data_IF_813653146322
#
_entry.id   IF_813653146322
#
_cell.length_a   1.000
_cell.length_b   1.000
_cell.length_c   1.000
_cell.angle_alpha   90.00
_cell.angle_beta   90.00
_cell.angle_gamma   90.00
#
_symmetry.space_group_name_H-M   'P 1'
#
loop_
_entity.id
_entity.type
_entity.pdbx_description
1 polymer ?
#
# COMPACT_ATOMS: atom_id res chain seq x y z
N UNK A 1 8.02 3.12 -0.82
CA UNK A 1 6.38 3.77 -1.11
C UNK A 1 6.10 4.05 0.67
N UNK A 2 5.65 4.54 1.13
CA UNK A 2 5.01 4.88 2.45
C UNK A 2 3.58 5.33 2.04
N UNK A 3 2.32 4.66 3.26
CA UNK A 3 1.17 5.28 3.27
C UNK A 3 0.45 5.29 4.51
N UNK A 4 -0.17 6.28 4.90
CA UNK A 4 -1.23 6.48 6.19
C UNK A 4 -2.39 6.47 6.22
N UNK A 5 -3.42 5.64 6.68
CA UNK A 5 -5.03 5.57 7.18
C UNK A 5 -5.09 5.69 8.06
N UNK A 6 -6.12 6.77 8.24
CA UNK A 6 -6.41 7.55 9.42
C UNK A 6 -7.63 6.99 9.64
N UNK A 7 -8.79 6.52 10.53
CA UNK A 7 -10.42 5.99 10.75
C UNK A 7 -10.21 6.88 11.86
N UNK A 8 -11.74 7.56 11.84
CA UNK A 8 -12.57 8.04 13.42
C UNK A 8 -13.71 7.38 13.75
N UNK A 9 -13.68 6.55 15.38
CA UNK A 9 -14.93 5.70 15.82
C UNK A 9 -14.70 4.27 16.06
N UNK A 10 -15.39 3.52 16.31
CA UNK A 10 -15.26 2.47 17.18
C UNK A 10 -14.86 1.37 16.15
N UNK A 11 -14.74 1.29 15.00
CA UNK A 11 -14.39 -0.06 14.40
C UNK A 11 -13.06 0.37 13.09
N UNK A 12 -12.56 1.71 13.58
CA UNK A 12 -11.66 2.18 12.78
C UNK A 12 -10.08 1.53 12.79
N UNK A 13 -9.35 0.47 13.19
CA UNK A 13 -8.30 0.48 13.17
C UNK A 13 -7.92 -0.76 12.26
N UNK A 14 -8.76 -2.35 12.39
CA UNK A 14 -8.66 -3.50 12.00
C UNK A 14 -9.05 -2.71 10.34
N UNK A 15 -9.94 -1.91 10.01
CA UNK A 15 -10.48 -1.45 8.72
C UNK A 15 -9.19 -0.81 8.13
N UNK A 16 -8.88 0.30 8.52
CA UNK A 16 -7.24 0.88 8.34
C UNK A 16 -6.38 0.10 7.80
N UNK A 17 -5.97 -1.20 8.55
CA UNK A 17 -4.85 -2.21 8.66
C UNK A 17 -5.16 -2.91 7.24
N UNK A 18 -6.70 -3.20 7.04
CA UNK A 18 -6.97 -3.71 5.75
C UNK A 18 -7.06 -3.32 4.50
N UNK A 19 -7.10 -1.96 4.58
CA UNK A 19 -6.86 -0.71 3.64
C UNK A 19 -5.67 -0.61 3.19
N UNK A 20 -4.88 -0.42 3.92
CA UNK A 20 -3.40 -0.49 3.65
C UNK A 20 -3.06 -1.59 3.43
N UNK A 21 -2.75 -2.72 3.73
CA UNK A 21 -2.83 -4.33 3.41
C UNK A 21 -2.76 -4.11 2.41
N UNK A 22 -4.11 -3.95 1.55
CA UNK A 22 -4.02 -3.66 0.13
C UNK A 22 -3.72 -3.21 -0.55
N UNK A 23 -3.63 -2.01 -0.15
CA UNK A 23 -2.92 -0.60 -1.41
C UNK A 23 -1.26 -1.26 -1.46
N UNK A 24 -0.67 -1.44 0.06
CA UNK A 24 0.53 -2.23 0.02
C UNK A 24 1.18 -3.03 -0.63
N UNK A 25 0.16 -4.26 -0.92
CA UNK A 25 0.21 -5.18 -1.52
C UNK A 25 0.10 -5.02 -2.59
N UNK A 26 -0.50 -4.04 -3.20
CA UNK A 26 -0.51 -3.97 -5.26
C UNK A 26 0.81 -2.83 -5.32
N UNK A 27 1.35 -1.99 -4.34
CA UNK A 27 2.26 -1.30 -4.51
C UNK A 27 4.07 -2.50 -4.58
N UNK A 28 3.70 -3.35 -3.34
CA UNK A 28 4.74 -4.02 -3.68
C UNK A 28 4.91 -4.85 -4.52
N UNK A 29 3.97 -5.49 -5.01
CA UNK A 29 3.69 -5.83 -6.75
C UNK A 29 4.31 -5.52 -7.23
N UNK A 30 3.84 -3.96 -7.54
CA UNK A 30 4.39 -3.19 -8.52
C UNK A 30 5.93 -3.64 -8.87
N UNK A 31 6.46 -3.60 -7.60
CA UNK A 31 8.44 -3.13 -7.65
C UNK A 31 8.55 -4.53 -7.64
N UNK A 32 7.95 -5.66 -7.59
CA UNK A 32 8.41 -7.33 -7.43
C UNK A 32 8.53 -7.26 -8.75
N UNK A 33 6.76 -6.40 -9.89
CA UNK A 33 6.93 -6.74 -11.46
C UNK A 33 8.14 -6.17 -12.25
N UNK A 34 8.41 -4.96 -12.16
CA UNK A 34 9.90 -3.98 -12.10
C UNK A 34 10.82 -4.68 -12.39
N UNK A 35 11.29 -5.95 -11.38
CA UNK A 35 12.48 -5.93 -10.93
C UNK A 35 12.35 -6.99 -11.46
N UNK A 36 11.36 -8.17 -11.93
CA UNK A 36 11.29 -9.17 -12.65
C UNK A 36 11.68 -8.90 -14.02
N UNK A 37 11.25 -8.08 -14.94
CA UNK A 37 11.24 -7.10 -16.13
C UNK A 37 12.99 -7.10 -16.35
N UNK A 38 13.69 -6.32 -15.50
CA UNK A 38 15.36 -5.98 -15.57
C UNK A 38 15.96 -7.84 -15.05
N UNK A 39 15.18 -8.63 -14.74
CA UNK A 39 16.11 -9.96 -13.98
C UNK A 39 16.92 -9.78 -12.80
N UNK A 40 16.10 -8.88 -11.82
CA UNK A 40 16.91 -8.21 -10.52
C UNK A 40 15.84 -8.72 -9.17
N UNK A 41 14.91 -9.61 -9.53
CA UNK A 41 13.60 -9.69 -8.50
C UNK A 41 14.53 -10.19 -7.04
N UNK A 42 15.77 -11.14 -6.94
CA UNK A 42 16.13 -11.59 -5.95
C UNK A 42 16.85 -10.70 -5.22
N UNK A 43 16.95 -9.40 -5.55
CA UNK A 43 17.89 -8.34 -5.08
C UNK A 43 17.06 -7.87 -3.81
N UNK A 44 15.47 -8.09 -3.89
CA UNK A 44 14.56 -7.65 -3.28
C UNK A 44 13.75 -8.46 -2.41
N UNK A 45 14.34 -9.66 -2.41
CA UNK A 45 13.66 -10.93 -1.70
C UNK A 45 13.91 -11.04 -0.61
N UNK A 46 12.81 -10.68 0.28
CA UNK A 46 12.56 -10.53 1.74
C UNK A 46 13.10 -8.80 2.55
N UNK A 47 13.14 -8.06 1.35
CA UNK A 47 13.43 -6.64 1.21
C UNK A 47 12.02 -5.96 1.84
N UNK A 48 12.05 -5.09 2.87
CA UNK A 48 10.66 -4.03 2.97
C UNK A 48 11.35 -3.11 2.01
N UNK A 49 9.75 -3.45 1.33
CA UNK A 49 9.75 -2.52 0.03
C UNK A 49 9.02 -1.51 -0.04
N UNK A 50 7.81 -1.52 1.05
CA UNK A 50 6.97 -0.35 1.70
C UNK A 50 7.04 -0.30 3.02
N UNK A 51 6.21 0.59 3.34
CA UNK A 51 5.45 0.98 5.20
C UNK A 51 4.37 1.62 4.77
N UNK A 52 3.56 1.43 5.94
CA UNK A 52 2.33 1.52 6.21
C UNK A 52 1.76 2.19 7.59
N UNK A 53 1.38 3.01 8.00
CA UNK A 53 0.78 3.33 9.38
C UNK A 53 -0.90 3.35 9.76
N UNK A 54 -0.88 2.74 10.15
CA UNK A 54 -2.47 2.42 10.89
C UNK A 54 -2.96 3.32 11.81
N UNK A 55 -3.60 4.10 11.93
CA UNK A 55 -3.99 4.71 13.26
C UNK A 55 -5.85 5.40 13.29
N UNK A 56 -5.79 4.98 14.44
CA UNK A 56 -6.84 6.13 15.34
C UNK A 56 -7.15 6.62 16.23
N UNK A 57 -7.76 7.09 17.23
CA UNK A 57 -7.56 8.02 17.80
C UNK A 57 -6.86 8.04 18.94
N UNK A 58 -6.64 6.52 19.70
CA UNK A 58 -6.07 5.40 20.64
C UNK A 58 -4.67 5.43 20.15
N UNK A 59 -4.25 4.59 19.46
CA UNK A 59 -3.32 3.77 18.67
C UNK A 59 -2.77 3.76 17.68
N UNK A 60 -1.71 3.73 17.13
CA UNK A 60 -0.72 3.32 16.06
C UNK A 60 -0.05 2.11 15.84
N UNK A 61 -0.72 1.22 14.53
CA UNK A 61 0.48 0.64 14.10
C UNK A 61 0.89 0.77 13.14
N UNK A 62 2.58 0.49 12.93
CA UNK A 62 3.47 0.76 11.98
C UNK A 62 3.93 -0.77 10.96
N UNK A 63 3.74 -0.84 10.14
CA UNK A 63 3.94 -2.14 9.58
C UNK A 63 4.95 -1.82 8.54
N UNK A 64 6.04 -3.04 7.69
CA UNK A 64 6.89 -3.06 6.75
C UNK A 64 6.14 -4.54 5.98
N UNK A 65 6.48 -3.87 4.34
CA UNK A 65 5.79 -4.91 3.35
C UNK A 65 6.72 -5.42 2.74
N UNK A 66 7.04 -6.67 2.60
CA UNK A 66 7.83 -6.83 1.54
C UNK A 66 7.37 -8.33 1.06
N UNK A 67 8.32 -9.30 0.13
CA UNK A 67 7.60 -10.46 -1.32
C UNK A 67 8.60 -11.27 -0.55
N UNK A 68 8.60 -12.84 -0.40
CA UNK A 68 8.66 -13.61 -0.42
C UNK A 68 8.87 -14.64 -1.68
N UNK A 69 9.97 -14.18 -3.00
CA UNK A 69 9.73 -14.62 -4.32
C UNK A 69 10.49 -16.23 -4.19
N UNK A 70 9.79 -17.29 -4.73
CA UNK A 70 10.14 -18.62 -5.49
C UNK A 70 10.02 -18.40 -6.43
N UNK A 71 10.87 -19.27 -7.00
CA UNK A 71 10.84 -19.77 -8.68
C UNK A 71 8.90 -20.37 -8.59
N UNK A 72 8.38 -20.51 -7.84
CA UNK A 72 6.96 -21.73 -8.35
C UNK A 72 6.22 -20.05 -7.62
N UNK A 73 6.36 -19.31 -6.70
CA UNK A 73 5.06 -18.26 -6.20
C UNK A 73 6.15 -17.25 -5.60
N UNK A 74 5.15 -16.17 -6.09
CA UNK A 74 5.05 -14.94 -5.04
C UNK A 74 4.36 -14.95 -4.31
N UNK A 75 4.90 -14.51 -3.06
CA UNK A 75 3.70 -14.49 -1.22
C UNK A 75 3.98 -13.00 -0.77
N UNK A 76 3.56 -12.33 -0.76
CA UNK A 76 3.36 -10.89 -0.09
C UNK A 76 3.27 -11.17 1.73
N UNK A 77 4.14 -10.46 2.19
CA UNK A 77 3.69 -10.00 3.56
C UNK A 77 3.46 -9.05 4.13
N UNK A 78 2.98 -8.94 5.29
CA UNK A 78 3.18 -7.52 6.44
C UNK A 78 4.13 -8.06 7.43
N UNK A 79 4.91 -7.09 8.07
CA UNK A 79 5.60 -7.75 9.48
C UNK A 79 5.11 -6.31 10.09
N UNK A 80 4.85 -6.32 11.63
CA UNK A 80 4.54 -5.40 12.15
C UNK A 80 5.72 -5.10 13.07
N UNK A 81 5.89 -3.64 12.50
CA UNK A 81 6.92 -2.99 13.27
C UNK A 81 6.67 -2.93 14.66
N UNK A 82 6.17 -1.95 15.08
CA UNK A 82 5.54 -1.16 15.87
C UNK A 82 4.14 -0.75 16.30
N UNK A 83 3.69 -1.08 17.61
CA UNK A 83 2.37 -1.06 17.97
C UNK A 83 2.42 0.13 19.42
N UNK A 84 1.70 1.04 19.32
CA UNK A 84 1.48 2.01 20.62
C UNK A 84 0.23 2.50 20.27
N UNK A 85 0.21 3.15 21.68
CA UNK A 85 -1.13 3.99 21.89
C UNK A 85 -0.55 5.71 22.44
N UNK A 86 -1.15 6.61 21.80
CA UNK A 86 -0.82 8.03 21.88
C UNK A 86 -1.32 8.59 23.66
N UNK A 87 -2.11 7.49 24.47
CA UNK A 87 -1.73 8.06 25.68
C UNK A 87 -1.19 7.08 26.40
N UNK A 88 -1.07 6.17 26.38
CA UNK A 88 -0.15 5.11 26.74
C UNK A 88 1.37 5.91 27.28
N UNK A 89 1.77 5.48 28.53
CA UNK A 89 3.10 5.75 28.97
C UNK A 89 3.06 7.88 29.19
N UNK A 90 2.15 8.51 29.71
CA UNK A 90 2.21 9.80 29.40
C UNK A 90 2.26 10.51 28.53
N UNK A 91 2.09 9.46 26.71
CA UNK A 91 2.00 9.87 25.97
C UNK A 91 3.07 10.30 25.52
N UNK A 92 4.60 8.93 26.10
CA UNK A 92 5.86 9.26 25.82
C UNK A 92 5.97 9.23 24.14
N UNK A 93 5.12 7.92 23.23
CA UNK A 93 5.13 7.54 22.22
C UNK A 93 4.39 8.56 21.32
N UNK A 94 3.20 9.47 21.53
CA UNK A 94 2.80 10.38 20.73
C UNK A 94 3.20 10.80 19.29
N UNK A 95 4.58 11.11 19.49
CA UNK A 95 5.67 11.52 18.10
C UNK A 95 6.19 10.16 17.38
N UNK A 96 6.05 9.37 17.89
CA UNK A 96 6.89 7.53 17.35
C UNK A 96 6.37 7.90 15.84
N UNK A 97 4.96 7.76 15.54
CA UNK A 97 5.11 7.69 13.81
C UNK A 97 5.57 8.65 13.50
N UNK A 98 5.41 10.00 13.74
CA UNK A 98 6.09 11.05 12.85
C UNK A 98 7.70 10.93 13.06
N UNK A 99 7.82 10.42 14.01
CA UNK A 99 9.91 10.01 13.79
C UNK A 99 9.83 9.15 13.15
N UNK A 100 9.45 7.97 12.60
CA UNK A 100 9.64 6.69 11.90
C UNK A 100 9.46 7.28 10.57
N UNK A 101 8.32 8.12 9.99
CA UNK A 101 8.05 8.48 8.87
C UNK A 101 9.26 9.62 8.46
N UNK A 102 9.56 10.36 9.33
CA UNK A 102 10.58 11.29 8.93
C UNK A 102 11.92 10.45 8.79
N UNK A 103 12.00 9.42 9.53
CA UNK A 103 13.55 8.31 9.30
C UNK A 103 13.35 8.25 7.88
N UNK A 104 11.75 7.42 7.60
CA UNK A 104 11.73 6.19 6.47
C UNK A 104 11.68 7.65 5.16
N UNK A 105 11.48 8.70 4.98
CA UNK A 105 12.29 9.76 4.00
C UNK A 105 13.30 10.51 4.12
N UNK A 106 13.68 9.95 4.78
CA UNK A 106 15.70 11.25 5.63
C UNK A 106 16.53 9.94 4.96
N UNK A 107 16.12 8.51 5.36
CA UNK A 107 17.06 7.93 5.34
C UNK A 107 17.09 6.54 4.48
N UNK A 108 15.55 5.74 3.98
CA UNK A 108 15.10 4.69 3.29
C UNK A 108 14.86 5.06 1.99
N UNK A 109 14.12 6.19 2.02
CA UNK A 109 13.14 6.60 0.52
C UNK A 109 14.40 6.50 -0.41
N UNK A 110 15.01 7.45 -0.02
CA UNK A 110 16.50 8.05 -1.44
C UNK A 110 17.25 6.75 -1.25
N UNK A 111 17.95 5.79 -1.06
CA UNK A 111 18.61 4.70 -1.32
C UNK A 111 17.27 3.44 -2.16
N UNK A 112 16.13 3.34 -1.83
CA UNK A 112 14.67 2.85 -2.46
C UNK A 112 14.22 3.54 -3.60
N UNK A 113 14.13 5.03 -3.83
CA UNK A 113 14.15 5.52 -4.64
C UNK A 113 15.15 5.46 -6.35
N UNK A 114 16.65 5.44 -5.68
CA UNK A 114 17.41 5.20 -6.57
C UNK A 114 17.50 3.85 -7.26
N UNK A 115 17.04 3.52 -6.28
CA UNK A 115 17.15 1.50 -6.95
C UNK A 115 16.06 1.20 -8.17
N UNK A 116 14.94 1.86 -7.70
CA UNK A 116 13.73 1.82 -8.85
C UNK A 116 14.30 2.18 -10.51
N UNK A 117 14.54 4.03 -9.98
CA UNK A 117 15.38 4.30 -11.21
C UNK A 117 16.39 3.80 -11.90
N UNK A 118 16.94 3.12 -11.16
CA UNK A 118 17.92 2.09 -11.77
C UNK A 118 16.96 1.28 -12.73
N UNK A 119 16.54 0.37 -11.74
CA UNK A 119 15.62 -0.37 -12.26
C UNK A 119 14.83 0.07 -13.70
N UNK A 120 14.18 1.13 -13.44
CA UNK A 120 13.31 1.56 -14.91
C UNK A 120 14.39 1.76 -15.95
N UNK A 121 15.82 2.16 -15.65
CA UNK A 121 16.47 2.71 -16.52
C UNK A 121 17.18 1.42 -17.63
N UNK A 122 17.05 0.53 -16.72
CA UNK A 122 17.31 -0.73 -17.42
C UNK A 122 16.28 -1.62 -18.48
N UNK A 123 15.41 -1.09 -18.15
CA UNK A 123 13.97 -1.80 -18.78
C UNK A 123 14.52 -2.39 -20.50
N UNK A 124 13.93 -3.11 -20.89
CA UNK A 124 14.41 -3.18 -22.40
C UNK A 124 13.66 -2.17 -23.40
N UNK A 125 14.21 -2.01 -24.37
CA UNK A 125 13.02 -0.58 -24.97
C UNK A 125 11.85 -1.42 -26.06
N UNK A 126 11.74 -2.73 -26.09
CA UNK A 126 10.65 -3.38 -27.03
C UNK A 126 9.55 -3.90 -25.63
N UNK A 127 9.57 -2.94 -24.96
CA UNK A 127 8.82 -3.46 -24.04
C UNK A 127 7.01 -3.47 -24.53
N UNK A 128 6.31 -3.93 -25.12
CA UNK A 128 4.88 -4.02 -25.09
C UNK A 128 4.10 -3.05 -23.32
N UNK A 129 3.78 -2.42 -23.68
CA UNK A 129 2.72 -2.12 -22.18
C UNK A 129 1.43 -2.01 -22.99
N UNK A 130 0.88 -2.60 -24.02
CA UNK A 130 -0.35 -3.07 -24.39
C UNK A 130 -0.99 -3.72 -22.95
N UNK A 131 -1.63 -2.81 -22.26
CA UNK A 131 -1.98 -3.55 -21.03
C UNK A 131 -3.59 -4.38 -21.94
N UNK A 132 -3.52 -5.98 -22.14
CA UNK A 132 -4.65 -6.52 -22.66
C UNK A 132 -5.60 -5.81 -22.24
N UNK A 133 -6.85 -5.32 -22.58
CA UNK A 133 -8.46 -4.46 -22.36
C UNK A 133 -8.70 -5.62 -21.28
N UNK A 134 -9.20 -4.58 -20.24
CA UNK A 134 -9.98 -5.30 -18.88
C UNK A 134 -10.93 -6.05 -19.63
N UNK A 135 -11.00 -7.85 -19.60
CA UNK A 135 -12.14 -8.48 -19.82
C UNK A 135 -13.44 -7.52 -19.27
N UNK A 136 -14.05 -7.14 -20.36
CA UNK A 136 -15.62 -6.33 -19.31
C UNK A 136 -16.02 -7.45 -19.22
N UNK A 137 -16.20 -7.66 -17.87
CA UNK A 137 -16.99 -8.44 -17.21
C UNK A 137 -16.65 -8.81 -15.77
N UNK A 138 -16.59 -7.73 -14.76
CA UNK A 138 -16.35 -7.34 -13.55
C UNK A 138 -17.20 -6.48 -13.39
N UNK A 139 -18.98 -7.06 -13.53
CA UNK A 139 -19.91 -6.08 -13.39
C UNK A 139 -19.93 -5.45 -11.95
N UNK A 140 -18.42 -5.32 -11.44
CA UNK A 140 -18.89 -4.21 -9.31
C UNK A 140 -19.23 -2.67 -9.92
N UNK A 141 -18.73 -2.41 -11.09
CA UNK A 141 -18.12 -0.66 -10.99
C UNK A 141 -19.89 -0.23 -11.81
N UNK A 142 -20.13 -1.24 -12.72
CA UNK A 142 -21.86 -0.51 -13.28
C UNK A 142 -22.92 -0.76 -12.38
N UNK A 143 -23.12 -1.28 -11.09
CA UNK A 143 -24.36 -1.56 -10.45
C UNK A 143 -24.12 -0.02 -9.68
N UNK A 144 -23.20 0.81 -8.97
CA UNK A 144 -22.99 2.25 -7.84
C UNK A 144 -23.43 3.09 -8.82
N UNK A 145 -23.16 3.13 -9.75
CA UNK A 145 -23.50 4.61 -10.62
C UNK A 145 -24.83 4.53 -10.96
N UNK A 146 -25.71 3.36 -11.67
CA UNK A 146 -26.81 3.19 -11.85
C UNK A 146 -28.20 3.46 -10.25
N UNK A 147 -27.70 2.78 -9.38
CA UNK A 147 -28.71 3.19 -7.75
C UNK A 147 -28.95 4.10 -7.39
N UNK A 148 -27.88 5.15 -7.38
CA UNK A 148 -28.32 6.23 -6.77
C UNK A 148 -28.39 7.80 -7.90
N UNK A 149 -28.51 7.40 -8.98
CA UNK A 149 -29.08 8.67 -9.97
C UNK A 149 -30.52 8.64 -9.88
N UNK A 150 -30.93 7.74 -9.58
CA UNK A 150 -32.79 7.30 -10.20
C UNK A 150 -33.60 7.43 -9.13
N UNK A 151 -32.91 7.37 -7.65
CA UNK A 151 -33.67 7.77 -6.50
C UNK A 151 -33.98 9.26 -6.29
N UNK A 152 -33.16 9.94 -6.75
CA UNK A 152 -32.75 11.68 -6.51
C UNK A 152 -33.84 12.38 -7.43
N UNK A 153 -34.21 11.25 -8.41
CA UNK A 153 -35.06 12.23 -9.41
C UNK A 153 -36.49 11.79 -9.38
N UNK A 154 -36.56 10.52 -8.50
CA UNK A 154 -38.38 10.38 -7.74
C UNK A 154 -38.57 11.07 -6.72
N UNK A 155 -37.87 11.23 -6.08
CA UNK A 155 -38.36 12.74 -5.29
C UNK A 155 -38.40 13.76 -5.40
N UNK A 156 -38.05 14.36 -6.21
CA UNK A 156 -38.13 15.91 -6.83
C UNK A 156 -39.51 16.14 -7.99
N UNK A 157 -40.08 15.08 -7.90
CA UNK A 157 -41.53 15.24 -8.50
C UNK A 157 -42.62 14.85 -8.15
N UNK A 158 -42.55 14.95 -6.31
CA UNK A 158 -43.66 14.93 -5.41
C UNK A 158 -44.01 16.44 -5.09
#
# INVERSE_FOLDING_TARGET
MATCEVKCGAVALDIADRQNAHSMTLAVRAVVELFRLVKCEKEIHREILAFSVSHDHRSVRIYGHYAVIDVAKTTFYRHLIHEFSFSALEGKEKWTAHKFTKNVYDAWMLTHFKRLCLAVNDLPPELDFSVPPLLQGSGLSQGLASHHLLQSLAESAS
#
